data_IF_887396498949
#
_entry.id   IF_887396498949
#
_cell.length_a   1.000
_cell.length_b   1.000
_cell.length_c   1.000
_cell.angle_alpha   90.00
_cell.angle_beta   90.00
_cell.angle_gamma   90.00
#
_symmetry.space_group_name_H-M   'P 1'
#
loop_
_entity.id
_entity.type
_entity.pdbx_description
1 polymer ?
#
# COMPACT_ATOMS: atom_id res chain seq x y z
N UNK A 1 -5.77 -18.27 -21.86
CA UNK A 1 -4.37 -17.76 -21.18
C UNK A 1 -4.50 -16.01 -21.42
N UNK A 2 -4.04 -15.31 -20.26
CA UNK A 2 -3.75 -13.86 -20.41
C UNK A 2 -2.58 -13.79 -21.67
N UNK A 3 -2.98 -12.69 -22.48
CA UNK A 3 -2.32 -12.39 -23.44
C UNK A 3 -0.92 -11.20 -22.57
N UNK A 4 0.30 -11.64 -22.48
CA UNK A 4 1.12 -10.95 -21.21
C UNK A 4 1.27 -9.83 -22.44
N UNK A 5 1.46 -9.90 -23.96
CA UNK A 5 1.34 -8.52 -24.41
C UNK A 5 0.18 -7.40 -24.43
N UNK A 6 -1.05 -7.56 -24.20
CA UNK A 6 -2.12 -7.30 -23.93
C UNK A 6 -2.31 -6.15 -22.55
N UNK A 7 -1.55 -7.17 -21.94
CA UNK A 7 -1.66 -6.40 -20.35
C UNK A 7 -0.30 -5.45 -20.18
N UNK A 8 1.02 -5.80 -21.09
CA UNK A 8 1.59 -4.78 -21.13
C UNK A 8 1.31 -3.96 -21.69
N UNK A 9 0.35 -3.43 -22.76
CA UNK A 9 0.47 -2.58 -23.32
C UNK A 9 -1.30 -1.58 -22.94
N UNK A 10 -1.69 -1.96 -22.23
CA UNK A 10 -2.87 -1.83 -20.98
C UNK A 10 -2.68 -0.45 -20.15
N UNK A 11 -3.03 0.81 -20.65
CA UNK A 11 -2.73 1.50 -19.98
C UNK A 11 -3.11 1.61 -18.36
N UNK A 12 -2.42 1.49 -17.37
CA UNK A 12 -2.83 1.25 -15.90
C UNK A 12 -2.05 1.75 -14.95
N UNK A 13 -3.11 1.92 -13.51
CA UNK A 13 -1.10 2.58 -12.54
C UNK A 13 -1.56 1.57 -11.23
N UNK A 14 -0.65 1.21 -10.70
CA UNK A 14 -1.21 0.08 -9.09
C UNK A 14 -0.70 1.08 -7.88
N UNK A 15 -1.51 1.24 -6.80
CA UNK A 15 -1.53 1.78 -5.77
C UNK A 15 -1.17 0.37 -5.02
N UNK A 16 -0.05 0.31 -4.31
CA UNK A 16 0.29 -1.16 -3.59
C UNK A 16 0.56 -0.80 -2.32
N UNK A 17 0.38 -1.58 -0.86
CA UNK A 17 1.02 -1.18 0.48
C UNK A 17 2.35 -1.56 0.16
N UNK A 18 2.60 -2.01 -0.28
CA UNK A 18 4.03 -2.42 -0.35
C UNK A 18 4.90 -2.82 -1.90
N UNK A 19 5.75 -3.68 -1.76
CA UNK A 19 6.89 -3.64 -3.18
C UNK A 19 6.59 -4.29 -4.69
N UNK A 20 5.03 -5.06 -4.11
CA UNK A 20 4.42 -5.97 -4.85
C UNK A 20 4.12 -5.48 -6.66
N UNK A 21 3.86 -3.94 -6.64
CA UNK A 21 3.18 -3.12 -7.39
C UNK A 21 4.61 -2.59 -8.40
N UNK A 22 5.95 -2.83 -7.84
CA UNK A 22 7.17 -2.30 -8.42
C UNK A 22 7.34 -3.92 -9.06
N UNK A 23 7.43 -5.05 -8.61
CA UNK A 23 7.56 -6.28 -9.09
C UNK A 23 6.60 -6.80 -10.27
N UNK A 24 5.52 -6.43 -10.29
CA UNK A 24 4.48 -6.51 -11.61
C UNK A 24 5.13 -5.29 -12.52
N UNK A 25 5.22 -4.43 -12.97
CA UNK A 25 6.45 -3.12 -13.56
C UNK A 25 7.32 -3.79 -14.50
N UNK A 26 8.45 -4.33 -13.13
CA UNK A 26 9.13 -5.05 -13.91
C UNK A 26 9.33 -6.84 -14.44
N UNK A 27 8.28 -7.12 -14.13
CA UNK A 27 7.88 -8.06 -14.97
C UNK A 27 7.33 -8.32 -15.92
N UNK A 28 6.44 -7.02 -16.50
CA UNK A 28 5.92 -6.42 -17.27
C UNK A 28 7.23 -6.01 -18.70
N UNK A 29 8.13 -5.68 -18.24
CA UNK A 29 9.39 -4.55 -18.62
C UNK A 29 8.38 -2.99 -18.56
N UNK A 30 7.73 -2.61 -17.91
CA UNK A 30 6.97 -1.08 -17.75
C UNK A 30 8.43 -0.32 -17.12
N UNK A 31 8.00 0.35 -17.49
CA UNK A 31 8.36 2.15 -16.69
C UNK A 31 7.18 2.33 -15.36
N UNK A 32 7.77 2.46 -14.57
CA UNK A 32 7.25 2.95 -13.53
C UNK A 32 6.60 4.17 -13.82
N UNK A 33 4.85 4.09 -13.54
CA UNK A 33 4.21 5.21 -13.83
C UNK A 33 3.08 5.39 -12.52
N UNK A 34 3.50 4.43 -11.11
CA UNK A 34 2.89 5.13 -9.71
C UNK A 34 4.25 5.51 -8.96
N UNK A 35 4.13 6.28 -8.25
CA UNK A 35 4.81 6.77 -6.71
C UNK A 35 4.92 5.27 -6.25
N UNK A 36 3.93 4.72 -5.84
CA UNK A 36 3.98 3.36 -5.03
C UNK A 36 5.49 2.31 -4.97
N UNK A 37 6.71 2.74 -5.03
CA UNK A 37 7.72 1.67 -5.94
C UNK A 37 9.04 1.84 -5.00
N UNK A 38 9.42 0.55 -4.11
CA UNK A 38 10.10 1.38 -3.26
C UNK A 38 10.09 1.49 -1.80
N UNK A 39 9.10 1.15 -1.35
CA UNK A 39 7.86 2.12 -0.16
C UNK A 39 6.53 1.18 -0.01
N UNK A 40 6.55 1.16 1.75
CA UNK A 40 5.11 1.06 2.12
C UNK A 40 4.64 1.66 2.93
N UNK A 41 3.02 0.77 3.43
CA UNK A 41 2.49 2.04 4.02
C UNK A 41 1.77 0.89 5.22
N UNK A 42 1.95 1.52 6.69
CA UNK A 42 1.50 0.42 7.74
C UNK A 42 -0.01 0.69 7.14
N UNK A 43 -1.35 -0.36 7.73
CA UNK A 43 -2.59 -0.66 6.76
C UNK A 43 -3.34 0.61 7.65
N UNK A 44 -3.50 1.34 8.51
CA UNK A 44 -4.37 2.63 8.72
C UNK A 44 -4.20 3.80 7.92
N UNK A 45 -2.90 3.45 7.64
CA UNK A 45 -2.45 4.60 6.58
C UNK A 45 -2.32 4.61 4.94
N UNK A 46 -2.80 2.98 4.93
CA UNK A 46 -2.90 2.81 3.31
C UNK A 46 -4.77 2.33 2.92
N UNK A 47 -5.54 1.56 4.16
CA UNK A 47 -7.06 1.78 3.96
C UNK A 47 -7.22 3.61 3.35
N UNK A 48 -6.73 4.62 4.40
CA UNK A 48 -7.52 6.23 4.55
C UNK A 48 -6.67 6.32 2.75
N UNK A 49 -5.57 6.11 2.47
CA UNK A 49 -5.34 6.05 1.03
C UNK A 49 -6.07 5.52 -0.01
N UNK A 50 -6.30 4.15 0.35
CA UNK A 50 -7.42 3.48 -0.50
C UNK A 50 -8.83 4.40 -0.81
N UNK A 51 -9.49 5.16 -0.12
CA UNK A 51 -10.28 5.26 0.37
C UNK A 51 -10.96 6.99 -0.61
N UNK A 52 -9.71 7.58 -0.41
CA UNK A 52 -9.64 8.70 -1.16
C UNK A 52 -7.85 9.32 -2.03
N UNK A 53 -7.78 8.20 -2.78
CA UNK A 53 -5.86 8.46 -3.28
C UNK A 53 -6.41 9.64 -4.24
N UNK A 54 -7.24 10.48 -4.49
CA UNK A 54 -6.90 11.30 -5.25
C UNK A 54 -6.68 12.67 -4.43
N UNK A 55 -7.36 12.62 -3.04
CA UNK A 55 -7.04 13.72 -1.82
C UNK A 55 -5.37 13.46 -1.60
N UNK A 56 -5.38 12.17 -0.81
CA UNK A 56 -3.59 12.09 -0.69
C UNK A 56 -2.85 12.08 -1.73
N UNK A 57 -2.96 12.06 -2.80
CA UNK A 57 -1.90 12.32 -3.70
C UNK A 57 -1.94 13.70 -4.61
N UNK A 58 -2.62 14.25 -3.97
CA UNK A 58 -2.89 16.24 -4.16
C UNK A 58 -1.84 16.42 -3.06
N UNK A 59 -1.78 15.68 -1.94
CA UNK A 59 -0.96 16.32 -1.21
C UNK A 59 0.46 16.36 -1.33
N UNK A 60 1.61 16.92 -0.26
CA UNK A 60 2.86 17.13 -0.26
C UNK A 60 3.09 16.62 0.84
N UNK A 61 4.60 15.86 0.68
CA UNK A 61 5.14 14.97 1.39
C UNK A 61 5.97 15.82 2.30
N UNK A 62 5.88 15.87 3.40
CA UNK A 62 6.55 15.93 4.56
C UNK A 62 7.43 14.85 5.28
N UNK A 63 8.78 15.06 5.24
CA UNK A 63 9.67 14.52 6.00
C UNK A 63 9.82 14.48 7.19
N UNK A 64 9.74 13.05 8.05
CA UNK A 64 9.72 12.88 9.54
C UNK A 64 10.64 12.94 9.80
N UNK A 65 11.15 13.20 11.09
CA UNK A 65 12.79 12.55 11.87
C UNK A 65 11.99 11.46 12.72
N UNK A 66 10.80 11.40 13.16
CA UNK A 66 10.47 10.17 13.86
C UNK A 66 9.12 9.44 13.29
N UNK A 67 8.86 8.33 13.32
CA UNK A 67 7.45 7.32 12.37
C UNK A 67 7.03 7.31 14.36
N UNK A 68 5.18 7.97 13.63
CA UNK A 68 4.23 7.03 14.66
C UNK A 68 4.38 5.39 14.93
N UNK A 69 4.82 4.74 14.33
CA UNK A 69 5.13 2.72 14.35
C UNK A 69 6.52 3.21 14.82
N UNK A 70 7.05 3.70 15.55
CA UNK A 70 8.44 3.35 16.11
C UNK A 70 8.55 3.31 17.27
N UNK A 71 8.92 2.19 18.08
CA UNK A 71 9.08 1.78 19.48
C UNK A 71 9.82 2.22 20.28
N UNK A 72 10.68 3.08 19.68
CA UNK A 72 11.82 3.07 20.71
C UNK A 72 12.75 4.64 19.51
N UNK A 73 13.68 5.33 20.06
CA UNK A 73 13.78 6.96 20.52
C UNK A 73 15.20 6.94 19.20
N UNK A 74 15.61 5.73 18.17
CA UNK A 74 16.05 5.33 17.41
C UNK A 74 16.17 6.45 16.14
N UNK A 75 16.94 6.82 15.63
CA UNK A 75 16.89 7.37 14.05
C UNK A 75 16.55 6.56 12.89
N UNK A 76 15.68 7.19 12.23
CA UNK A 76 14.91 6.46 10.66
C UNK A 76 16.12 5.64 10.35
N UNK A 77 16.16 4.49 10.06
CA UNK A 77 16.89 3.57 8.92
C UNK A 77 16.95 4.19 7.57
N UNK A 78 15.59 4.91 6.79
CA UNK A 78 15.21 5.12 5.96
C UNK A 78 14.57 6.23 5.78
N UNK A 79 14.29 6.94 4.47
CA UNK A 79 13.52 8.29 4.43
C UNK A 79 11.57 7.72 4.77
N UNK A 80 10.82 8.69 6.16
CA UNK A 80 9.67 8.41 6.05
C UNK A 80 8.86 9.88 6.10
N UNK A 81 7.55 10.08 5.44
CA UNK A 81 7.11 11.36 5.12
C UNK A 81 5.20 10.96 5.69
N UNK A 82 5.69 12.42 5.81
CA UNK A 82 3.63 12.39 6.29
C UNK A 82 3.11 12.60 4.65
N UNK A 83 1.81 12.40 4.19
CA UNK A 83 1.19 13.08 3.43
C UNK A 83 0.01 13.30 4.20
N UNK A 84 -0.43 14.64 4.26
CA UNK A 84 -1.55 14.43 5.14
C UNK A 84 -1.77 14.17 6.45
N UNK A 85 -2.31 13.37 6.73
CA UNK A 85 -2.76 12.21 7.68
C UNK A 85 -2.14 10.67 7.89
N UNK A 86 -1.29 10.38 6.87
CA UNK A 86 -1.06 9.45 6.30
C UNK A 86 0.33 9.05 6.72
N UNK A 87 0.83 8.23 6.95
CA UNK A 87 2.56 8.15 6.58
C UNK A 87 3.34 6.86 5.52
N UNK A 88 4.20 7.52 4.52
CA UNK A 88 4.72 6.53 3.99
C UNK A 88 6.11 6.22 4.12
N UNK A 89 6.53 4.86 4.18
CA UNK A 89 8.17 4.43 4.48
C UNK A 89 9.12 4.33 3.07
N UNK A 90 9.95 4.66 2.91
CA UNK A 90 10.77 5.02 1.45
C UNK A 90 11.63 3.59 1.52
N UNK A 91 11.47 2.12 1.76
CA UNK A 91 12.49 1.17 2.42
C UNK A 91 13.39 1.28 1.70
N UNK A 92 13.56 1.76 0.26
CA UNK A 92 15.09 1.19 -1.07
C UNK A 92 15.37 2.83 -1.03
N UNK A 93 15.21 3.78 -0.36
CA UNK A 93 15.79 4.86 -0.66
C UNK A 93 16.50 5.93 0.63
N UNK A 94 17.97 6.17 -0.10
CA UNK A 94 19.25 6.29 0.96
C UNK A 94 19.19 8.06 1.35
N UNK A 95 18.09 8.47 0.74
CA UNK A 95 17.67 9.83 1.39
C UNK A 95 16.78 10.19 1.00
N UNK A 96 15.91 11.32 1.72
CA UNK A 96 14.54 12.61 1.78
C UNK A 96 14.95 12.84 0.09
N UNK A 97 15.72 13.66 -0.55
CA UNK A 97 15.57 14.16 -1.84
C UNK A 97 15.55 12.84 -2.83
N UNK A 98 16.18 11.97 -2.78
CA UNK A 98 15.90 11.25 -3.91
C UNK A 98 14.50 10.53 -3.17
N UNK A 99 13.87 10.23 -2.46
CA UNK A 99 12.65 9.43 -2.38
C UNK A 99 11.38 10.85 -2.91
N UNK A 100 11.91 11.89 -2.10
CA UNK A 100 10.64 13.07 -3.08
C UNK A 100 11.11 12.95 -4.67
N UNK A 101 12.28 13.15 -5.13
CA UNK A 101 12.11 13.80 -6.74
C UNK A 101 11.36 12.30 -7.55
N UNK A 102 11.82 11.12 -7.11
CA UNK A 102 11.32 10.03 -7.58
C UNK A 102 9.63 10.20 -7.76
N UNK A 103 9.18 10.33 -5.85
CA UNK A 103 7.51 10.09 -5.89
C UNK A 103 7.08 11.25 -6.64
N UNK A 104 7.55 12.55 -6.63
CA UNK A 104 6.83 13.62 -7.95
C UNK A 104 7.08 13.42 -9.17
N UNK A 105 8.00 12.67 -9.71
CA UNK A 105 8.30 12.50 -11.15
C UNK A 105 7.53 11.23 -11.83
N UNK A 106 7.10 10.13 -10.33
CA UNK A 106 6.04 8.93 -10.69
C UNK A 106 4.91 9.19 -10.61
N UNK A 107 4.59 10.60 -9.42
CA UNK A 107 2.96 10.69 -9.51
C UNK A 107 2.78 11.66 -10.50
N UNK A 108 3.49 12.00 -11.61
CA UNK A 108 3.19 12.81 -12.91
C UNK A 108 2.82 11.92 -13.74
N UNK A 109 3.51 10.56 -13.71
CA UNK A 109 2.83 9.46 -14.65
C UNK A 109 1.59 8.97 -14.76
N UNK A 110 0.78 9.03 -13.49
CA UNK A 110 0.09 8.02 -13.42
C UNK A 110 -1.18 8.38 -14.25
N UNK A 111 -1.45 6.90 -14.37
CA UNK A 111 -2.77 7.12 -15.33
C UNK A 111 -4.17 7.07 -14.34
N UNK A 112 -4.74 7.80 -14.32
CA UNK A 112 -6.28 8.08 -13.51
C UNK A 112 -7.25 7.09 -14.34
N UNK A 113 -7.16 6.48 -15.15
CA UNK A 113 -8.19 5.96 -15.87
C UNK A 113 -8.46 4.55 -15.52
N UNK A 114 -7.42 4.16 -15.76
CA UNK A 114 -7.27 2.54 -14.53
C UNK A 114 -6.12 2.40 -13.72
N UNK A 115 -6.93 2.74 -12.54
CA UNK A 115 -5.93 2.83 -10.97
C UNK A 115 -6.82 1.26 -10.66
N UNK A 116 -5.99 0.34 -10.04
CA UNK A 116 -5.66 -0.68 -9.64
C UNK A 116 -4.94 -0.31 -7.94
N UNK A 117 -6.31 -0.79 -7.16
CA UNK A 117 -5.59 -0.62 -5.86
C UNK A 117 -5.02 -1.95 -5.01
N UNK A 118 -4.32 -2.34 -4.39
CA UNK A 118 -3.84 -4.14 -4.15
C UNK A 118 -3.39 -3.23 -2.45
N UNK A 119 -4.10 -4.68 -1.49
CA UNK A 119 -3.17 -4.54 -0.47
C UNK A 119 -2.85 -5.75 -0.02
N UNK A 120 -2.05 -6.23 0.78
CA UNK A 120 -1.54 -7.58 1.38
C UNK A 120 -1.73 -8.37 2.49
N UNK A 121 -3.24 -7.97 2.24
CA UNK A 121 -4.16 -8.39 3.39
C UNK A 121 -3.76 -10.42 3.99
N UNK A 122 -3.48 -9.89 5.09
CA UNK A 122 -2.73 -11.43 5.88
C UNK A 122 -1.18 -11.29 6.02
N UNK A 123 -0.52 -10.19 5.51
CA UNK A 123 0.82 -10.25 6.16
C UNK A 123 1.02 -10.09 7.74
N UNK A 124 1.24 -10.06 8.47
CA UNK A 124 1.64 -9.94 9.73
C UNK A 124 1.54 -8.22 10.03
N UNK A 125 1.44 -7.24 9.35
CA UNK A 125 0.98 -5.97 9.44
C UNK A 125 -0.48 -5.72 9.88
N UNK A 126 -0.81 -6.79 9.24
CA UNK A 126 -3.06 -6.33 9.25
C UNK A 126 -3.59 -7.48 10.61
N UNK A 127 -3.98 -6.23 10.87
CA UNK A 127 -5.01 -7.08 11.98
C UNK A 127 -6.51 -7.49 11.48
N UNK A 128 -7.07 -8.65 11.96
CA UNK A 128 -8.05 -8.93 11.71
C UNK A 128 -9.20 -7.74 11.41
N UNK A 129 -9.62 -6.89 12.34
CA UNK A 129 -10.29 -5.32 11.57
C UNK A 129 -9.88 -4.70 10.70
N UNK A 130 -8.64 -4.80 10.39
CA UNK A 130 -8.34 -3.69 9.17
C UNK A 130 -8.17 -4.65 8.07
N UNK A 131 -8.23 -5.70 7.86
CA UNK A 131 -8.43 -7.05 6.69
C UNK A 131 -10.34 -6.73 6.20
N UNK A 132 -10.94 -7.33 7.71
CA UNK A 132 -12.48 -7.25 7.36
C UNK A 132 -12.71 -5.34 6.75
N UNK A 133 -12.12 -4.51 7.20
CA UNK A 133 -12.09 -3.33 6.65
C UNK A 133 -11.43 -2.58 5.32
N UNK A 134 -10.72 -3.35 4.84
CA UNK A 134 -10.57 -3.64 3.13
C UNK A 134 -11.38 -4.23 2.43
N UNK A 135 -11.96 -5.18 3.11
CA UNK A 135 -13.51 -6.00 2.68
C UNK A 135 -14.44 -5.00 2.08
N UNK A 136 -14.33 -3.99 3.13
CA UNK A 136 -15.61 -2.90 2.07
C UNK A 136 -15.06 -1.68 1.39
N UNK A 137 -13.57 -1.60 0.98
CA UNK A 137 -13.61 -0.65 0.11
C UNK A 137 -13.62 -1.16 -1.26
N UNK A 138 -14.50 -0.22 -2.31
CA UNK A 138 -14.98 -0.55 -3.37
C UNK A 138 -13.34 -0.58 -4.21
N UNK A 139 -13.45 -1.93 -5.20
CA UNK A 139 -12.16 -2.16 -5.96
C UNK A 139 -10.96 -2.57 -5.41
N UNK A 140 -11.15 -2.43 -3.74
CA UNK A 140 -9.60 -2.61 -3.39
C UNK A 140 -9.55 -4.48 -3.80
N UNK A 141 -8.15 -4.91 -4.56
CA UNK A 141 -7.95 -6.16 -4.53
C UNK A 141 -6.75 -6.59 -3.09
N UNK A 142 -7.67 -7.82 -2.73
CA UNK A 142 -7.17 -8.36 -0.84
C UNK A 142 -6.04 -9.58 -1.85
N UNK A 143 -4.87 -9.43 -1.77
CA UNK A 143 -3.99 -11.04 -2.26
C UNK A 143 -3.44 -10.81 -0.66
N UNK A 144 -4.11 -11.65 -0.45
CA UNK A 144 -3.55 -12.88 1.16
C UNK A 144 -2.38 -13.92 0.71
N UNK A 145 -1.32 -13.61 1.41
CA UNK A 145 -0.16 -14.47 1.24
C UNK A 145 -0.99 -15.70 2.16
N UNK A 146 -1.07 -16.37 1.42
CA UNK A 146 -1.41 -17.83 1.63
C UNK A 146 -0.43 -18.76 2.81
N UNK A 147 -0.16 -18.58 4.01
CA UNK A 147 0.71 -19.30 4.48
C UNK A 147 0.11 -20.50 4.50
N UNK A 148 1.12 -21.62 3.67
CA UNK A 148 0.59 -23.06 3.52
C UNK A 148 0.18 -23.50 4.57
N UNK A 149 -0.72 -24.56 5.43
CA UNK A 149 -1.08 -24.04 6.76
C UNK A 149 -0.24 -24.99 7.25
N UNK A 150 0.65 -24.40 8.13
CA UNK A 150 1.23 -24.79 9.43
C UNK A 150 1.58 -23.96 10.43
N UNK A 151 1.00 -23.69 11.47
CA UNK A 151 1.29 -22.80 12.76
C UNK A 151 2.43 -22.28 13.07
N UNK A 152 3.25 -21.80 12.43
CA UNK A 152 4.60 -21.36 12.39
C UNK A 152 4.43 -20.36 13.59
N UNK A 153 4.97 -20.69 14.86
CA UNK A 153 5.35 -20.00 15.99
C UNK A 153 5.68 -18.53 16.08
N UNK A 154 5.06 -17.65 16.86
CA UNK A 154 5.20 -16.60 16.69
C UNK A 154 6.27 -15.65 17.77
N UNK A 155 7.30 -15.72 17.21
CA UNK A 155 8.47 -15.24 17.50
C UNK A 155 8.45 -13.55 17.29
N UNK A 156 7.97 -12.95 19.18
CA UNK A 156 8.11 -11.85 19.51
C UNK A 156 9.77 -11.30 19.25
N UNK A 157 9.92 -10.32 18.73
CA UNK A 157 11.20 -9.52 18.35
C UNK A 157 11.58 -9.38 16.97
N UNK A 158 11.00 -9.70 15.81
CA UNK A 158 11.64 -9.28 14.41
C UNK A 158 10.75 -8.09 13.75
N UNK A 159 11.38 -6.95 13.66
CA UNK A 159 11.20 -5.85 13.33
C UNK A 159 10.63 -5.88 11.88
N UNK A 160 9.55 -5.17 11.77
CA UNK A 160 8.97 -5.30 10.34
C UNK A 160 9.35 -5.48 9.47
N UNK A 161 10.87 -4.63 9.04
CA UNK A 161 11.59 -4.56 7.93
C UNK A 161 12.09 -5.77 7.41
N UNK A 162 12.48 -6.87 8.90
CA UNK A 162 12.69 -8.25 8.63
C UNK A 162 12.02 -9.10 7.62
N UNK A 163 10.65 -9.06 8.39
CA UNK A 163 9.06 -9.55 7.69
C UNK A 163 9.47 -9.67 6.43
N UNK A 164 9.00 -8.10 5.51
CA UNK A 164 8.69 -7.88 4.50
C UNK A 164 9.53 -8.09 3.39
N UNK A 165 11.00 -8.47 3.61
CA UNK A 165 12.00 -9.51 2.85
C UNK A 165 11.95 -10.97 2.59
N UNK A 166 11.11 -11.30 3.70
CA UNK A 166 10.84 -12.44 3.42
C UNK A 166 9.96 -13.63 2.82
N UNK A 167 8.98 -12.43 2.40
CA UNK A 167 7.72 -12.50 1.71
C UNK A 167 7.55 -12.66 0.41
N UNK A 168 8.66 -12.82 -0.70
CA UNK A 168 9.30 -13.38 -1.55
C UNK A 168 8.71 -14.66 -2.03
N UNK A 169 6.89 -14.85 -2.23
CA UNK A 169 6.60 -16.20 -2.99
C UNK A 169 5.58 -16.66 -3.15
N UNK A 170 4.63 -15.50 -4.22
CA UNK A 170 3.50 -15.72 -4.79
C UNK A 170 4.16 -15.78 -6.56
N UNK A 171 3.61 -16.89 -6.80
CA UNK A 171 4.24 -16.81 -8.46
C UNK A 171 2.98 -15.78 -8.82
N UNK A 172 3.78 -14.47 -9.40
CA UNK A 172 3.50 -13.64 -9.84
C UNK A 172 2.12 -14.42 -11.11
N UNK A 173 2.56 -15.11 -11.91
CA UNK A 173 1.66 -15.83 -12.43
C UNK A 173 0.35 -15.96 -12.45
N UNK A 174 0.22 -16.44 -11.08
CA UNK A 174 -1.66 -16.59 -11.14
C UNK A 174 -2.07 -15.54 -10.51
N UNK A 175 -1.29 -14.00 -10.37
CA UNK A 175 -2.36 -12.93 -9.76
C UNK A 175 -2.02 -12.22 -10.86
N UNK A 176 -1.13 -12.21 -11.68
CA UNK A 176 -1.66 -11.40 -13.41
C UNK A 176 -2.87 -12.11 -13.78
N UNK A 177 -3.09 -13.21 -13.97
CA UNK A 177 -4.46 -13.78 -14.23
C UNK A 177 -5.88 -13.43 -13.49
N UNK A 178 -5.53 -12.55 -12.74
CA UNK A 178 -6.88 -11.91 -11.67
C UNK A 178 -7.25 -10.55 -12.42
N UNK A 179 -6.19 -9.98 -13.01
CA UNK A 179 -5.78 -8.59 -13.56
C UNK A 179 -6.67 -8.99 -14.78
N UNK A 180 -8.06 -8.57 -15.48
CA UNK A 180 -9.16 -8.68 -15.96
C UNK A 180 -9.02 -7.39 -16.77
N UNK A 181 -8.73 -7.55 -18.60
CA UNK A 181 -8.71 -6.52 -18.94
C UNK A 181 -9.46 -5.01 -19.22
N UNK A 182 -10.62 -5.76 -18.61
CA UNK A 182 -12.04 -4.99 -18.44
C UNK A 182 -12.02 -4.22 -17.07
N UNK A 183 -11.24 -4.31 -16.23
CA UNK A 183 -11.68 -3.49 -14.74
C UNK A 183 -12.81 -3.27 -14.19
N UNK A 184 -13.69 -4.89 -14.39
CA UNK A 184 -14.76 -4.97 -13.75
C UNK A 184 -14.37 -6.12 -12.82
N UNK A 185 -14.71 -5.86 -11.57
CA UNK A 185 -14.75 -6.78 -10.21
C UNK A 185 -16.29 -6.87 -9.87
N UNK A 186 -16.65 -8.20 -10.38
CA UNK A 186 -17.90 -8.88 -9.76
C UNK A 186 -18.69 -8.11 -8.61
N UNK A 187 -19.90 -7.44 -8.73
CA UNK A 187 -19.97 -6.45 -7.26
C UNK A 187 -21.10 -7.32 -6.51
N UNK A 188 -21.12 -8.09 -6.18
CA UNK A 188 -22.19 -8.74 -4.91
C UNK A 188 -22.39 -7.63 -4.26
N UNK A 189 -23.53 -6.95 -4.60
CA UNK A 189 -24.44 -5.60 -3.42
C UNK A 189 -24.80 -6.98 -2.05
N UNK A 190 -23.86 -6.41 -0.85
CA UNK A 190 -24.58 -6.25 -0.02
C UNK A 190 -24.98 -5.44 0.54
N UNK A 191 -26.38 -4.34 0.28
CA UNK A 191 -26.50 -3.54 1.22
C UNK A 191 -26.62 -4.17 2.84
N UNK A 192 -25.41 -2.98 3.81
CA UNK A 192 -26.36 -2.78 4.74
C UNK A 192 -24.71 -1.29 5.31
N UNK A 193 -25.34 0.16 5.06
CA UNK A 193 -24.68 0.89 5.52
C UNK A 193 -24.33 0.81 7.18
N UNK A 194 -23.30 0.07 7.71
CA UNK A 194 -22.85 0.43 8.80
C UNK A 194 -21.76 1.62 9.20
N UNK A 195 -21.56 2.47 10.56
CA UNK A 195 -21.77 3.63 10.63
C UNK A 195 -19.91 3.35 10.65
N UNK A 196 -19.32 4.76 10.31
CA UNK A 196 -18.13 5.07 9.40
C UNK A 196 -17.05 4.59 11.17
N UNK A 197 -16.63 3.91 11.17
CA UNK A 197 -16.02 3.60 12.47
C UNK A 197 -14.81 4.89 12.26
N UNK A 198 -14.25 5.25 13.64
CA UNK A 198 -13.81 6.13 13.36
C UNK A 198 -12.04 6.20 13.50
N UNK A 199 -11.51 6.72 12.92
CA UNK A 199 -9.75 6.58 11.73
C UNK A 199 -9.35 5.48 12.93
N UNK A 200 -8.67 4.60 12.64
CA UNK A 200 -7.80 3.60 13.07
C UNK A 200 -6.10 4.29 12.83
N UNK A 201 -6.53 5.37 12.75
CA UNK A 201 -4.95 5.53 11.87
C UNK A 201 -4.13 6.20 13.30
N UNK A 202 -3.23 6.59 13.78
CA UNK A 202 -2.65 6.90 14.68
C UNK A 202 -2.30 8.22 14.61
N UNK A 203 -1.29 8.40 13.15
CA UNK A 203 -1.40 10.11 12.78
C UNK A 203 -2.65 11.23 12.62
N UNK A 204 -3.62 10.46 11.83
CA UNK A 204 -5.27 11.27 12.55
C UNK A 204 -5.55 11.84 13.73
N UNK A 205 -5.14 10.59 15.00
CA UNK A 205 -5.78 10.97 16.36
C UNK A 205 -4.65 12.14 16.26
N UNK A 206 -3.21 11.62 16.82
CA UNK A 206 -2.12 12.84 17.20
C UNK A 206 -2.64 14.40 16.58
N UNK A 207 -2.62 14.80 15.35
CA UNK A 207 -3.45 16.01 15.01
C UNK A 207 -4.78 16.57 15.38
N UNK A 208 -5.76 15.51 15.63
CA UNK A 208 -6.61 15.64 16.05
C UNK A 208 -6.62 16.60 17.47
N UNK A 209 -6.03 15.79 18.19
CA UNK A 209 -5.17 16.46 19.78
C UNK A 209 -4.34 17.22 19.72
N UNK A 210 -4.07 18.20 18.35
CA UNK A 210 -3.12 19.23 18.65
C UNK A 210 -3.74 20.55 17.66
N UNK A 211 -4.93 19.93 17.18
CA UNK A 211 -6.03 21.46 16.92
C UNK A 211 -6.99 21.59 18.05
N UNK A 212 -6.66 21.26 19.38
CA UNK A 212 -8.08 21.26 20.57
C UNK A 212 -7.31 22.25 21.64
N UNK A 213 -6.13 22.75 20.94
CA UNK A 213 -5.37 23.98 22.15
C UNK A 213 -5.45 24.97 21.60
#
# INVERSE_FOLDING_TARGET
MMDRRRVAEAPFTIISDDCWGAEVHRHLGRRYNTPFVGLFLYPPCFLALANDPRRYLAADLRFLERSAYASAPFPLEFPVAALDDIEIHFLHFRSRGDAEAKWYARRERMDWTTLRIKAAVGDAMWSPAQAAEAGRVPGLLQLTTASDGTPGRRDAGTSANRHLHRQRGQPLRAVLGRLRPDGVADVGCAETCSPILPSSNPIARQRAASSSV
#
